data_IF_130137494813
#
_entry.id   IF_130137494813
#
_cell.length_a   1.000
_cell.length_b   1.000
_cell.length_c   1.000
_cell.angle_alpha   90.00
_cell.angle_beta   90.00
_cell.angle_gamma   90.00
#
_symmetry.space_group_name_H-M   'P 1'
#
loop_
_entity.id
_entity.type
_entity.pdbx_description
1 polymer ?
#
# COMPACT_ATOMS: atom_id res chain seq x y z
N UNK A 1 2.26 2.71 4.40
CA UNK A 1 1.74 2.53 3.25
C UNK A 1 2.09 1.85 2.51
N UNK A 2 3.30 1.34 1.86
CA UNK A 2 3.70 0.02 1.25
C UNK A 2 3.51 -1.15 2.05
N UNK A 3 3.19 -1.58 2.95
CA UNK A 3 2.76 -2.93 3.84
C UNK A 3 1.19 -3.13 2.67
N UNK A 4 0.98 -1.91 2.46
CA UNK A 4 -0.51 -2.33 2.28
C UNK A 4 -0.81 -2.55 0.81
N UNK A 5 0.38 -2.00 0.09
CA UNK A 5 0.76 -2.81 -1.19
C UNK A 5 1.06 -3.89 -1.00
N UNK A 6 2.30 -4.45 -0.63
CA UNK A 6 2.73 -5.46 -0.49
C UNK A 6 1.74 -6.45 -0.54
N UNK A 7 0.71 -6.61 0.48
CA UNK A 7 -0.45 -7.24 1.03
C UNK A 7 -1.49 -7.49 -0.18
N UNK A 8 -1.46 -6.77 -0.50
CA UNK A 8 -2.90 -6.87 -2.05
C UNK A 8 -2.27 -7.25 -2.74
N UNK A 9 -0.70 -6.90 -3.53
CA UNK A 9 0.31 -6.95 -4.67
C UNK A 9 0.85 -8.38 -4.76
N UNK A 10 1.10 -8.67 -3.63
CA UNK A 10 2.39 -9.91 -3.86
C UNK A 10 1.11 -11.42 -3.67
N UNK A 11 1.17 -11.93 -4.66
CA UNK A 11 0.29 -13.61 -4.44
C UNK A 11 0.14 -14.13 -2.94
N UNK A 12 1.15 -14.54 -2.73
CA UNK A 12 1.50 -15.15 -1.30
C UNK A 12 0.87 -14.54 -0.47
N UNK A 13 1.19 -13.21 -0.39
CA UNK A 13 0.31 -12.11 1.04
C UNK A 13 -1.42 -12.12 0.56
N UNK A 14 -1.64 -11.89 -0.83
CA UNK A 14 -2.82 -11.28 -1.07
C UNK A 14 -3.97 -12.64 -0.87
N UNK A 15 -3.35 -13.51 -1.37
CA UNK A 15 -4.32 -15.14 -0.68
C UNK A 15 -4.44 -15.04 0.48
N UNK A 16 -3.36 -15.11 1.13
CA UNK A 16 -3.41 -15.21 2.64
C UNK A 16 -4.57 -14.56 3.41
N UNK A 17 -4.33 -12.98 2.77
CA UNK A 17 -5.38 -11.73 3.13
C UNK A 17 -6.82 -12.14 2.92
N UNK A 18 -7.30 -12.65 1.81
CA UNK A 18 -8.64 -12.53 1.47
C UNK A 18 -9.57 -13.86 0.83
N UNK A 19 -8.95 -15.10 2.20
CA UNK A 19 -9.72 -16.43 2.45
C UNK A 19 -11.23 -15.27 3.32
N UNK A 20 -11.88 -16.32 3.11
CA UNK A 20 -13.82 -15.77 3.47
C UNK A 20 -13.55 -15.87 4.65
N UNK A 21 -13.00 -16.66 5.92
CA UNK A 21 -12.84 -16.52 7.05
C UNK A 21 -12.39 -15.41 7.60
N UNK A 22 -11.29 -15.07 6.96
CA UNK A 22 -10.56 -13.78 7.15
C UNK A 22 -10.90 -12.94 6.72
N UNK A 23 -11.79 -12.86 5.72
CA UNK A 23 -12.86 -11.47 5.34
C UNK A 23 -13.91 -11.14 6.42
N UNK A 24 -14.55 -12.23 6.45
CA UNK A 24 -15.66 -11.93 8.15
C UNK A 24 -15.42 -11.50 9.23
N UNK A 25 -13.91 -12.12 10.08
CA UNK A 25 -13.86 -11.72 10.53
C UNK A 25 -12.84 -10.09 10.69
N UNK A 26 -12.38 -9.83 9.74
CA UNK A 26 -11.96 -7.93 9.51
C UNK A 26 -13.09 -7.37 8.93
N UNK A 27 -14.54 -7.73 8.77
CA UNK A 27 -15.34 -6.19 9.27
C UNK A 27 -15.80 -6.71 10.46
N UNK A 28 -15.51 -7.41 11.48
CA UNK A 28 -16.17 -7.43 12.97
C UNK A 28 -14.65 -6.42 13.55
N UNK A 29 -13.53 -6.77 12.97
CA UNK A 29 -12.21 -5.93 13.38
C UNK A 29 -12.10 -4.65 13.33
N UNK A 30 -12.64 -4.27 12.13
CA UNK A 30 -12.96 -2.62 11.52
C UNK A 30 -13.85 -1.84 12.26
N UNK A 31 -14.89 -2.79 12.47
CA UNK A 31 -16.31 -1.98 12.97
C UNK A 31 -16.17 -1.43 14.73
N UNK A 32 -15.24 -2.72 15.71
CA UNK A 32 -15.37 -2.12 16.92
C UNK A 32 -14.19 -1.18 17.21
N UNK A 33 -13.01 -1.02 16.73
CA UNK A 33 -12.19 0.37 17.34
C UNK A 33 -12.33 1.87 16.46
N UNK A 34 -13.32 1.61 15.22
CA UNK A 34 -14.00 2.76 14.93
C UNK A 34 -15.21 3.54 15.58
N UNK A 35 -15.71 2.38 16.25
CA UNK A 35 -16.84 3.12 17.80
C UNK A 35 -16.22 3.24 19.11
N UNK A 36 -14.86 2.74 19.22
CA UNK A 36 -13.69 3.02 20.37
C UNK A 36 -12.97 4.67 20.19
N UNK A 37 -12.91 4.32 18.66
CA UNK A 37 -12.04 5.93 18.50
C UNK A 37 -13.57 6.90 18.59
N UNK A 38 -14.39 6.57 18.00
CA UNK A 38 -15.67 7.76 18.26
C UNK A 38 -16.10 7.76 19.97
N UNK A 39 -15.96 6.94 20.31
CA UNK A 39 -15.80 7.59 22.04
C UNK A 39 -14.86 8.20 22.89
N UNK A 40 -14.02 7.77 22.22
CA UNK A 40 -12.67 8.53 23.06
C UNK A 40 -12.04 9.70 22.29
N UNK A 41 -12.53 10.00 21.10
CA UNK A 41 -12.87 11.64 20.57
C UNK A 41 -13.67 12.59 21.37
N UNK A 42 -15.43 11.40 21.71
CA UNK A 42 -15.99 12.37 22.17
C UNK A 42 -15.90 12.40 23.88
N UNK A 43 -15.46 12.12 24.68
CA UNK A 43 -14.40 12.28 25.80
C UNK A 43 -13.63 13.52 25.75
N UNK A 44 -12.32 13.21 24.93
CA UNK A 44 -11.44 13.98 24.68
C UNK A 44 -11.93 15.19 24.68
N UNK A 45 -12.68 15.65 23.63
CA UNK A 45 -12.87 16.83 23.07
C UNK A 45 -13.26 17.91 24.20
N UNK A 46 -14.03 17.56 25.40
CA UNK A 46 -13.69 18.27 26.71
C UNK A 46 -12.65 18.61 27.54
N UNK A 47 -11.54 17.99 27.30
CA UNK A 47 -10.40 18.13 28.46
C UNK A 47 -9.40 18.36 27.36
N UNK A 48 -9.12 18.67 25.71
CA UNK A 48 -8.11 18.65 24.86
C UNK A 48 -8.59 19.89 24.14
N UNK A 49 -8.01 20.42 23.13
CA UNK A 49 -8.14 21.13 21.98
C UNK A 49 -7.79 20.81 20.79
N UNK A 50 -8.79 20.03 20.24
CA UNK A 50 -9.17 19.14 19.32
C UNK A 50 -9.11 19.99 17.75
N UNK A 51 -9.41 21.31 18.36
CA UNK A 51 -9.32 22.14 17.33
C UNK A 51 -7.61 22.56 16.20
N UNK A 52 -6.86 22.26 17.34
CA UNK A 52 -5.36 22.24 17.16
C UNK A 52 -5.18 20.69 16.23
N UNK A 53 -4.49 20.83 14.77
CA UNK A 53 -4.65 19.52 14.12
C UNK A 53 -3.28 19.36 15.07
N UNK A 54 -2.08 19.10 14.90
CA UNK A 54 -1.12 18.39 15.79
C UNK A 54 -1.88 17.64 17.07
N UNK A 55 -2.44 18.06 17.42
CA UNK A 55 -3.20 17.92 19.27
C UNK A 55 -4.13 16.78 18.36
N UNK A 56 -5.06 16.45 17.70
CA UNK A 56 -5.98 15.98 17.10
C UNK A 56 -4.77 14.78 16.57
N UNK A 57 -3.90 14.83 15.81
CA UNK A 57 -2.76 13.65 14.77
C UNK A 57 -1.94 12.92 16.23
N UNK A 58 -1.96 14.00 17.39
CA UNK A 58 -1.28 13.28 18.39
C UNK A 58 -2.19 12.04 19.29
N UNK A 59 -3.81 12.69 19.38
CA UNK A 59 -4.93 11.35 20.20
C UNK A 59 -4.75 10.79 19.01
N UNK A 60 -5.23 11.10 17.40
CA UNK A 60 -5.37 10.11 16.49
C UNK A 60 -4.16 8.65 16.93
N UNK A 61 -3.11 9.15 16.87
CA UNK A 61 -2.33 7.79 16.74
C UNK A 61 -2.16 7.16 18.32
N UNK A 62 -1.99 7.57 19.14
CA UNK A 62 -2.18 7.24 20.20
C UNK A 62 -3.33 5.94 20.35
N UNK A 63 -4.21 6.34 19.96
CA UNK A 63 -5.40 5.34 19.92
C UNK A 63 -5.12 4.13 18.84
N UNK A 64 -4.57 4.87 17.78
CA UNK A 64 -3.98 4.26 16.62
C UNK A 64 -2.79 3.09 16.72
N UNK A 65 -1.62 3.80 18.33
CA UNK A 65 -0.97 2.69 18.35
C UNK A 65 -1.72 1.52 19.36
N UNK A 66 -2.58 2.17 20.32
CA UNK A 66 -3.21 0.66 20.85
C UNK A 66 -4.44 0.12 19.69
N UNK A 67 -4.72 0.00 18.94
CA UNK A 67 -5.60 -0.09 18.37
C UNK A 67 -4.47 -1.31 17.04
N UNK A 68 -3.59 -0.75 16.65
CA UNK A 68 -2.49 -1.51 16.21
C UNK A 68 -2.15 -3.06 16.89
N UNK A 69 -1.88 -2.70 18.25
CA UNK A 69 -1.22 -3.63 18.76
C UNK A 69 -2.72 -5.01 19.30
N UNK A 70 -3.58 -4.81 19.77
CA UNK A 70 -4.84 -5.12 19.62
C UNK A 70 -5.10 -5.77 18.40
N UNK A 71 -5.23 -5.35 17.71
CA UNK A 71 -5.97 -5.87 16.22
C UNK A 71 -4.17 -6.99 15.52
N UNK A 72 -2.92 -6.56 15.91
CA UNK A 72 -2.13 -7.52 15.70
C UNK A 72 -2.03 -8.76 16.46
N UNK A 73 -2.76 -8.82 17.96
CA UNK A 73 -2.54 -9.75 18.63
C UNK A 73 -3.88 -10.42 18.36
N UNK A 74 -5.00 -10.29 17.87
CA UNK A 74 -6.37 -10.74 17.09
C UNK A 74 -5.80 -11.79 16.25
N UNK A 75 -4.71 -10.77 15.44
CA UNK A 75 -4.75 -11.48 13.77
C UNK A 75 -4.04 -12.28 14.33
N UNK A 76 -2.78 -12.38 15.36
CA UNK A 76 -1.41 -13.77 15.21
C UNK A 76 -2.07 -14.37 16.36
N UNK A 77 -3.47 -14.35 16.93
CA UNK A 77 -4.31 -15.24 18.09
C UNK A 77 -3.23 -16.25 18.66
N UNK A 78 -2.36 -15.49 19.31
CA UNK A 78 -1.33 -16.15 20.55
C UNK A 78 -1.52 -14.91 21.74
N UNK A 79 -0.91 -15.49 22.60
CA UNK A 79 -0.88 -14.63 24.20
C UNK A 79 0.37 -13.59 24.04
N UNK A 80 0.32 -12.88 25.21
CA UNK A 80 1.05 -11.70 24.75
C UNK A 80 2.88 -12.37 24.60
N UNK A 81 3.41 -13.71 25.67
CA UNK A 81 4.27 -13.88 25.92
C UNK A 81 4.78 -14.58 24.97
N UNK A 82 4.21 -15.40 24.05
CA UNK A 82 4.68 -16.18 22.94
C UNK A 82 4.78 -14.94 22.15
N UNK A 83 3.83 -13.83 21.74
CA UNK A 83 4.39 -12.83 20.17
C UNK A 83 5.30 -12.17 20.72
N UNK A 84 5.73 -11.77 22.03
CA UNK A 84 7.06 -11.52 22.44
C UNK A 84 8.24 -11.89 22.50
N UNK A 85 8.06 -13.59 22.45
CA UNK A 85 9.18 -14.22 22.33
C UNK A 85 9.56 -14.88 20.54
N UNK A 86 8.70 -15.08 20.18
CA UNK A 86 8.59 -15.71 18.57
C UNK A 86 8.70 -14.45 17.62
N UNK A 87 7.83 -13.28 17.86
CA UNK A 87 7.81 -11.83 16.97
C UNK A 87 9.24 -11.06 17.03
N UNK A 88 9.44 -11.13 18.63
CA UNK A 88 10.45 -9.80 18.94
C UNK A 88 9.88 -8.74 18.76
N UNK A 89 10.93 -8.05 20.14
CA UNK A 89 10.39 -6.46 19.85
C UNK A 89 10.67 -5.55 19.12
N UNK A 90 11.34 -6.09 18.00
CA UNK A 90 11.65 -5.04 16.52
C UNK A 90 10.23 -5.10 16.19
N UNK A 91 10.21 -6.25 15.84
CA UNK A 91 8.49 -6.60 14.90
C UNK A 91 7.26 -5.49 15.97
N UNK A 92 7.38 -5.61 17.10
CA UNK A 92 6.03 -4.86 17.70
C UNK A 92 6.66 -3.55 17.92
N UNK A 93 7.80 -3.09 18.17
CA UNK A 93 8.01 -1.43 17.92
C UNK A 93 7.59 -1.54 16.72
N UNK A 94 8.29 -1.97 15.36
CA UNK A 94 7.45 -1.44 14.78
C UNK A 94 5.88 -1.12 13.84
N UNK A 95 5.01 -2.53 14.82
CA UNK A 95 4.14 -2.28 14.37
C UNK A 95 3.24 -1.08 15.39
N UNK A 96 4.10 -0.93 16.71
CA UNK A 96 3.48 0.39 17.56
C UNK A 96 3.41 1.48 16.60
N UNK A 97 5.19 1.84 16.37
CA UNK A 97 5.43 3.25 16.30
C UNK A 97 4.34 3.46 14.39
N UNK A 98 5.27 2.26 13.29
CA UNK A 98 5.09 2.44 12.09
C UNK A 98 4.04 2.39 11.58
N UNK A 99 2.93 0.93 11.68
CA UNK A 99 1.60 1.01 11.51
C UNK A 99 0.66 1.78 12.56
N UNK A 100 0.65 1.62 13.97
CA UNK A 100 -0.02 2.97 14.66
C UNK A 100 0.25 4.10 14.60
N UNK A 101 1.42 4.88 15.22
CA UNK A 101 1.74 6.19 14.88
C UNK A 101 1.33 6.75 13.81
N UNK A 102 2.91 6.62 12.91
CA UNK A 102 3.05 7.06 11.55
C UNK A 102 2.05 7.06 10.91
N UNK A 103 1.32 5.47 10.34
CA UNK A 103 0.54 5.21 9.10
C UNK A 103 -1.05 5.65 9.72
N UNK A 104 -0.96 6.08 11.25
CA UNK A 104 -2.46 6.56 11.67
C UNK A 104 -2.67 7.77 11.34
N UNK A 105 -1.40 8.69 11.54
CA UNK A 105 -1.15 10.33 11.28
C UNK A 105 -1.35 10.33 9.78
N UNK A 106 -0.86 9.62 8.92
CA UNK A 106 -0.88 9.90 7.50
C UNK A 106 -2.60 9.63 6.82
N UNK A 107 -2.92 8.66 7.81
CA UNK A 107 -4.39 8.81 7.48
C UNK A 107 -5.13 9.16 7.71
N UNK A 108 -4.96 9.83 9.27
CA UNK A 108 -6.30 11.37 9.45
C UNK A 108 -5.25 12.42 8.51
N UNK A 109 -4.15 12.64 8.65
CA UNK A 109 -3.87 13.76 7.11
C UNK A 109 -4.47 13.79 5.90
N UNK A 110 -4.77 12.38 5.45
CA UNK A 110 -5.14 12.04 4.42
C UNK A 110 -7.20 12.40 4.52
N UNK A 111 -7.56 12.10 5.48
CA UNK A 111 -8.91 12.30 5.38
C UNK A 111 -8.91 13.91 5.67
N UNK A 112 -8.47 14.45 6.23
CA UNK A 112 -8.19 16.17 6.49
C UNK A 112 -8.20 16.37 4.76
N UNK A 113 -7.31 16.38 4.52
CA UNK A 113 -6.79 17.00 3.11
C UNK A 113 -7.97 16.85 1.92
N UNK A 114 -8.56 15.60 2.01
CA UNK A 114 -9.77 15.09 1.00
C UNK A 114 -10.85 15.83 1.59
N UNK A 115 -11.01 16.03 2.87
CA UNK A 115 -12.55 16.74 3.59
C UNK A 115 -12.17 18.47 2.97
N UNK A 116 -10.58 18.58 3.15
CA UNK A 116 -11.18 19.67 2.84
C UNK A 116 -10.78 20.52 1.45
N UNK A 117 -10.38 19.47 0.50
CA UNK A 117 -10.50 20.18 -0.92
C UNK A 117 -12.02 19.54 -1.38
N UNK A 118 -12.76 18.91 -0.81
CA UNK A 118 -14.69 18.76 -0.60
C UNK A 118 -14.98 20.18 -0.69
N UNK A 119 -14.16 21.01 0.44
CA UNK A 119 -14.86 22.26 0.70
C UNK A 119 -15.65 22.04 2.43
N UNK A 120 -15.18 20.58 3.11
CA UNK A 120 -15.28 20.82 4.13
C UNK A 120 -14.51 21.19 4.90
N UNK A 121 -14.17 22.36 5.46
CA UNK A 121 -12.71 22.67 5.85
C UNK A 121 -12.77 22.23 7.73
N UNK A 122 -11.75 21.68 8.32
CA UNK A 122 -11.34 21.30 9.52
C UNK A 122 -11.07 22.98 10.43
N UNK A 123 -10.53 23.67 10.04
CA UNK A 123 -10.38 24.98 10.39
C UNK A 123 -11.47 25.72 11.07
N UNK A 124 -12.89 25.47 9.97
CA UNK A 124 -13.74 26.35 9.90
C UNK A 124 -14.70 25.36 10.83
N UNK A 125 -14.56 24.49 10.63
CA UNK A 125 -15.97 23.15 11.69
C UNK A 125 -15.12 21.54 11.82
N UNK A 126 -14.00 22.20 12.66
CA UNK A 126 -13.59 20.97 13.43
C UNK A 126 -14.43 19.62 14.01
N UNK A 127 -15.76 20.18 14.17
CA UNK A 127 -16.11 18.43 14.83
C UNK A 127 -15.86 17.74 13.78
N UNK A 128 -16.22 17.26 12.77
CA UNK A 128 -16.96 16.60 11.99
C UNK A 128 -15.79 16.00 10.92
N UNK A 129 -14.87 16.98 10.58
CA UNK A 129 -13.59 16.29 9.70
C UNK A 129 -12.49 15.38 11.15
N UNK A 130 -12.18 16.11 12.17
CA UNK A 130 -11.98 15.46 13.28
C UNK A 130 -12.00 13.77 13.52
N UNK A 131 -13.32 13.82 14.00
CA UNK A 131 -14.28 12.71 14.17
C UNK A 131 -13.75 11.69 13.09
N UNK A 132 -14.26 11.98 11.67
CA UNK A 132 -14.03 11.06 10.45
C UNK A 132 -12.44 10.93 10.52
N UNK A 133 -11.28 11.76 10.23
CA UNK A 133 -10.11 11.32 10.46
C UNK A 133 -9.32 10.26 11.32
N UNK A 134 -9.96 10.38 12.92
CA UNK A 134 -9.56 9.28 13.58
C UNK A 134 -10.31 7.96 13.56
N UNK A 135 -11.55 8.15 13.66
CA UNK A 135 -12.28 6.72 13.03
C UNK A 135 -11.90 6.53 11.85
N UNK A 136 -11.61 6.79 10.89
CA UNK A 136 -10.84 5.85 9.73
C UNK A 136 -9.72 5.44 9.91
N UNK A 137 -8.87 6.32 10.34
CA UNK A 137 -7.61 5.97 10.73
C UNK A 137 -7.56 4.94 11.66
N UNK A 138 -8.06 4.67 12.67
CA UNK A 138 -8.01 3.65 13.56
C UNK A 138 -8.71 2.33 13.36
N UNK A 139 -9.66 2.84 11.89
CA UNK A 139 -10.47 1.39 11.66
C UNK A 139 -9.76 1.09 9.89
N UNK A 140 -8.63 1.72 9.57
CA UNK A 140 -7.17 1.63 8.87
C UNK A 140 -6.49 0.43 9.07
N UNK A 141 -6.24 1.41 10.34
CA UNK A 141 -4.97 0.55 10.80
C UNK A 141 -5.49 -0.76 11.69
N UNK A 142 -6.53 -0.59 12.15
CA UNK A 142 -6.86 -2.48 12.91
C UNK A 142 -7.08 -3.62 11.68
N UNK A 143 -7.16 -3.06 10.58
CA UNK A 143 -7.54 -3.61 9.24
C UNK A 143 -5.92 -4.20 9.19
N UNK A 144 -5.07 -3.45 8.79
CA UNK A 144 -3.87 -3.77 8.11
C UNK A 144 -2.95 -4.55 9.61
N UNK A 145 -3.03 -4.13 10.53
CA UNK A 145 -2.19 -4.50 11.60
C UNK A 145 -2.83 -5.82 11.97
N UNK A 146 -3.98 -6.27 11.88
CA UNK A 146 -4.89 -7.27 11.44
C UNK A 146 -4.30 -8.62 10.81
N UNK A 147 -4.07 -8.27 9.57
CA UNK A 147 -4.30 -8.93 8.60
C UNK A 147 -2.24 -9.23 8.15
N UNK A 148 -1.56 -8.18 8.91
CA UNK A 148 0.10 -8.65 9.42
C UNK A 148 0.21 -9.27 10.23
N UNK A 149 -1.27 -9.86 11.37
CA UNK A 149 -0.82 -10.56 12.13
C UNK A 149 -1.10 -11.67 11.41
N UNK A 150 -2.43 -11.69 11.16
CA UNK A 150 -2.36 -13.20 10.67
C UNK A 150 -1.79 -13.73 9.58
N UNK A 151 -0.88 -13.27 8.19
CA UNK A 151 0.09 -13.19 7.74
C UNK A 151 1.47 -14.25 8.68
N UNK A 152 1.45 -13.28 9.98
CA UNK A 152 2.74 -13.87 11.25
C UNK A 152 2.16 -14.93 11.22
N UNK A 153 0.96 -15.48 12.15
CA UNK A 153 0.50 -16.46 12.23
C UNK A 153 0.31 -17.33 11.45
N UNK A 154 0.39 -17.37 10.18
CA UNK A 154 0.78 -18.74 8.64
C UNK A 154 2.12 -18.88 8.90
N UNK A 155 2.86 -17.80 8.83
CA UNK A 155 4.18 -17.77 8.74
C UNK A 155 4.98 -18.90 9.93
N UNK A 156 4.12 -18.96 11.33
CA UNK A 156 4.84 -19.60 12.24
C UNK A 156 3.96 -20.74 12.18
N UNK A 157 3.00 -21.08 11.44
CA UNK A 157 2.19 -23.24 11.26
C UNK A 157 2.99 -23.14 9.84
N UNK A 158 3.84 -22.88 9.67
CA UNK A 158 5.10 -23.55 8.52
C UNK A 158 4.62 -23.29 6.87
N UNK A 159 3.43 -22.25 7.01
CA UNK A 159 3.59 -21.52 5.69
C UNK A 159 4.55 -20.16 5.00
N UNK A 160 5.63 -21.00 3.92
CA UNK A 160 6.57 -19.95 3.86
C UNK A 160 6.24 -18.55 3.13
N UNK A 161 6.30 -17.17 3.34
CA UNK A 161 5.72 -15.92 3.27
C UNK A 161 7.15 -16.03 2.70
N UNK A 162 7.98 -15.48 1.30
CA UNK A 162 9.07 -14.94 1.04
C UNK A 162 9.31 -13.54 1.35
N UNK A 163 7.89 -12.66 1.49
CA UNK A 163 8.50 -11.77 1.88
C UNK A 163 7.82 -11.17 2.82
N UNK A 164 7.78 -10.41 3.85
CA UNK A 164 7.40 -9.99 5.76
C UNK A 164 7.31 -8.01 5.01
N UNK A 165 6.02 -7.75 5.41
CA UNK A 165 6.01 -6.40 5.20
C UNK A 165 6.46 -5.51 6.20
N UNK A 166 7.44 -5.52 6.73
CA UNK A 166 8.22 -4.86 7.70
C UNK A 166 9.44 -4.08 7.22
N UNK A 167 9.21 -3.93 5.70
CA UNK A 167 10.26 -2.88 4.76
C UNK A 167 12.10 -3.45 5.15
N UNK A 168 12.05 -4.33 5.71
CA UNK A 168 13.37 -5.54 5.76
C UNK A 168 13.65 -5.89 4.51
N UNK A 169 13.19 -6.41 3.31
CA UNK A 169 13.01 -7.07 2.39
C UNK A 169 13.73 -5.69 1.26
N UNK A 170 13.10 -4.18 1.70
CA UNK A 170 13.27 -3.01 0.71
C UNK A 170 14.53 -3.06 0.78
N UNK A 171 14.71 -2.00 2.38
CA UNK A 171 16.20 -1.63 2.54
C UNK A 171 17.38 -3.03 1.83
N UNK A 172 16.77 -3.96 1.46
CA UNK A 172 17.78 -5.09 1.81
C UNK A 172 18.11 -5.04 0.10
N UNK A 173 16.61 -5.00 -0.74
CA UNK A 173 16.67 -4.44 -2.52
C UNK A 173 17.43 -3.10 -2.53
N UNK A 174 17.25 -2.13 -1.95
CA UNK A 174 17.98 -0.75 -1.92
C UNK A 174 19.82 -0.91 -2.02
N UNK A 175 20.28 -1.87 -0.94
CA UNK A 175 21.33 -1.92 -0.92
C UNK A 175 21.80 -2.57 -1.85
N UNK A 176 21.70 -3.95 -2.09
CA UNK A 176 21.60 -4.60 -3.40
C UNK A 176 22.08 -4.05 -4.91
N UNK A 177 20.64 -3.25 -4.90
CA UNK A 177 20.30 -2.65 -6.28
C UNK A 177 20.28 -1.47 -6.28
N UNK A 178 21.02 -0.56 -6.13
CA UNK A 178 20.90 0.39 -5.83
C UNK A 178 21.14 1.31 -7.10
N UNK A 179 22.07 1.03 -7.83
CA UNK A 179 22.52 1.52 -9.41
C UNK A 179 21.55 1.33 -10.20
N UNK A 180 20.53 0.13 -9.90
CA UNK A 180 19.12 -0.04 -10.93
C UNK A 180 17.96 0.99 -10.24
N UNK A 181 17.80 0.72 -9.23
CA UNK A 181 16.46 1.40 -8.74
C UNK A 181 16.49 3.07 -8.94
N UNK A 182 18.29 3.65 -8.51
CA UNK A 182 18.08 5.00 -8.56
C UNK A 182 17.35 5.64 -9.68
N UNK A 183 17.80 5.49 -11.01
CA UNK A 183 17.09 5.88 -12.58
C UNK A 183 15.55 5.75 -12.35
N UNK A 184 15.04 5.35 -11.79
CA UNK A 184 13.50 5.03 -11.87
C UNK A 184 13.18 6.13 -10.71
N UNK A 185 13.65 6.13 -9.49
CA UNK A 185 13.43 6.95 -8.45
C UNK A 185 13.60 8.24 -9.06
N UNK A 186 14.76 9.07 -9.21
CA UNK A 186 15.10 9.92 -9.79
C UNK A 186 14.13 10.11 -11.21
N UNK A 187 13.25 9.44 -12.30
CA UNK A 187 12.68 9.57 -13.02
C UNK A 187 11.29 9.98 -12.69
N UNK A 188 11.35 8.95 -11.69
CA UNK A 188 9.90 9.48 -11.21
C UNK A 188 10.02 10.62 -9.84
N UNK A 189 10.32 10.99 -9.44
CA UNK A 189 10.99 12.57 -9.14
C UNK A 189 10.23 13.57 -9.97
N UNK A 190 11.42 13.61 -11.41
CA UNK A 190 11.13 14.39 -12.37
C UNK A 190 9.32 14.26 -12.73
N UNK A 191 9.12 13.17 -13.12
CA UNK A 191 7.71 13.33 -13.44
C UNK A 191 6.86 13.93 -12.54
N UNK A 192 7.12 13.70 -11.21
CA UNK A 192 6.00 14.24 -10.23
C UNK A 192 6.20 15.38 -9.95
N UNK A 193 7.43 15.87 -9.85
CA UNK A 193 7.46 17.50 -9.85
C UNK A 193 6.67 18.17 -10.75
N UNK A 194 7.18 18.19 -12.38
CA UNK A 194 6.91 18.76 -13.31
C UNK A 194 5.16 18.02 -13.39
N UNK A 195 4.18 16.95 -12.82
CA UNK A 195 2.83 17.26 -12.76
C UNK A 195 2.50 17.96 -11.89
N UNK A 196 3.05 17.93 -10.61
CA UNK A 196 2.79 19.04 -9.66
C UNK A 196 2.71 20.32 -10.17
N UNK A 197 3.70 21.15 -10.76
CA UNK A 197 3.88 22.54 -11.70
C UNK A 197 2.62 22.80 -11.87
N UNK A 198 1.81 22.08 -12.67
CA UNK A 198 0.99 22.83 -13.59
C UNK A 198 -0.32 23.54 -12.84
N UNK A 199 0.25 23.90 -11.52
CA UNK A 199 0.19 25.34 -10.89
C UNK A 199 -0.42 26.62 -11.51
N UNK A 200 1.04 26.97 -12.87
CA UNK A 200 0.45 27.62 -13.84
C UNK A 200 -0.63 28.18 -14.65
N UNK A 201 -1.46 27.16 -14.73
CA UNK A 201 -2.50 27.19 -15.72
C UNK A 201 -3.80 27.55 -15.17
N UNK A 202 -3.61 26.94 -13.71
CA UNK A 202 -5.03 27.53 -12.86
C UNK A 202 -5.08 27.67 -11.80
N UNK A 203 -5.86 28.68 -11.23
CA UNK A 203 -5.99 29.40 -9.42
C UNK A 203 -7.02 29.22 -9.13
N UNK A 204 -6.61 28.79 -7.75
CA UNK A 204 -7.01 28.56 -6.62
C UNK A 204 -7.30 27.17 -5.94
N UNK A 205 -8.45 26.72 -5.58
CA UNK A 205 -8.88 25.58 -5.30
C UNK A 205 -8.59 24.46 -6.06
N UNK A 206 -9.32 24.68 -7.27
CA UNK A 206 -9.06 24.18 -8.52
C UNK A 206 -7.69 23.45 -8.99
N UNK A 207 -6.52 24.47 -8.71
CA UNK A 207 -5.07 24.03 -8.87
C UNK A 207 -4.35 22.22 -8.13
N UNK A 208 -5.47 22.35 -6.94
CA UNK A 208 -5.27 21.48 -6.18
C UNK A 208 -5.51 20.11 -6.64
N UNK A 209 -6.51 19.88 -7.26
CA UNK A 209 -7.26 19.20 -7.89
C UNK A 209 -6.65 18.89 -9.23
N UNK A 210 -6.10 19.54 -9.51
CA UNK A 210 -5.31 19.51 -11.31
C UNK A 210 -4.22 18.76 -11.03
N UNK A 211 -3.53 19.10 -10.05
CA UNK A 211 -1.93 18.52 -9.36
C UNK A 211 -2.56 17.29 -9.00
N UNK A 212 -3.31 16.94 -7.81
CA UNK A 212 -3.64 15.93 -7.47
C UNK A 212 -4.14 14.83 -9.02
N UNK A 213 -4.28 15.11 -9.41
CA UNK A 213 -5.18 14.13 -10.73
C UNK A 213 -3.92 13.72 -11.39
N UNK A 214 -3.39 14.64 -12.29
CA UNK A 214 -1.56 14.37 -12.45
C UNK A 214 -0.77 13.86 -11.73
N UNK A 215 -0.64 14.41 -10.38
CA UNK A 215 0.39 13.36 -10.43
C UNK A 215 -0.29 12.14 -9.80
N UNK A 216 -1.40 11.92 -9.23
CA UNK A 216 -2.07 10.26 -9.59
C UNK A 216 -2.03 9.49 -10.77
N UNK A 217 -1.99 10.22 -11.85
CA UNK A 217 -1.97 9.58 -13.15
C UNK A 217 -0.77 9.36 -13.38
N UNK A 218 0.24 10.41 -13.80
CA UNK A 218 1.71 9.93 -13.72
C UNK A 218 2.47 9.14 -12.66
N UNK A 219 1.82 9.56 -11.38
CA UNK A 219 2.84 8.74 -10.20
C UNK A 219 2.53 7.39 -10.97
N UNK A 220 1.06 6.84 -10.35
CA UNK A 220 0.31 5.64 -10.98
C UNK A 220 1.12 4.77 -12.34
N UNK A 221 1.74 6.04 -13.54
CA UNK A 221 2.16 5.07 -14.42
C UNK A 221 3.83 5.10 -14.58
N UNK A 222 4.10 6.11 -13.58
CA UNK A 222 5.95 5.44 -13.33
C UNK A 222 5.88 4.07 -12.50
N UNK A 223 4.61 4.35 -11.50
CA UNK A 223 4.82 2.77 -10.87
C UNK A 223 4.87 1.39 -11.67
N UNK A 224 3.73 1.70 -13.04
CA UNK A 224 4.03 0.28 -13.47
C UNK A 224 4.85 0.53 -14.18
N UNK A 225 5.65 1.31 -14.62
CA UNK A 225 6.72 1.19 -15.50
C UNK A 225 7.60 0.71 -15.13
N UNK A 226 7.89 1.19 -13.76
CA UNK A 226 8.98 0.68 -12.93
C UNK A 226 8.94 -0.87 -11.92
N UNK A 227 7.47 -1.27 -11.86
CA UNK A 227 7.18 -2.69 -11.45
C UNK A 227 7.42 -3.78 -12.51
N UNK A 228 7.32 -3.27 -14.15
CA UNK A 228 8.17 -3.81 -15.02
C UNK A 228 9.22 -4.10 -14.82
N UNK A 229 10.12 -2.56 -14.87
CA UNK A 229 11.18 -2.59 -14.76
C UNK A 229 12.08 -3.55 -13.22
N UNK A 230 11.16 -3.64 -12.24
CA UNK A 230 11.74 -4.34 -11.27
C UNK A 230 11.65 -6.03 -11.33
N UNK A 231 10.76 -6.64 -12.64
CA UNK A 231 10.77 -7.96 -12.75
C UNK A 231 12.14 -8.76 -13.92
N UNK A 232 12.94 -8.82 -12.88
CA UNK A 232 14.41 -9.05 -13.74
C UNK A 232 13.77 -10.45 -14.23
N UNK A 233 14.50 -10.57 -16.03
CA UNK A 233 14.13 -11.66 -16.68
C UNK A 233 15.15 -11.68 -17.88
N UNK A 234 15.12 -12.45 -18.90
CA UNK A 234 15.86 -12.23 -19.93
C UNK A 234 15.28 -10.93 -20.94
N UNK A 235 13.97 -10.59 -20.85
CA UNK A 235 13.14 -9.95 -21.42
C UNK A 235 12.97 -8.74 -20.94
N UNK A 236 13.50 -7.20 -22.06
CA UNK A 236 13.23 -6.35 -21.12
C UNK A 236 12.22 -5.60 -21.28
N UNK A 237 12.03 -4.70 -19.92
CA UNK A 237 10.61 -4.25 -19.85
C UNK A 237 9.43 -3.67 -20.20
N UNK A 238 10.33 -3.01 -21.64
CA UNK A 238 8.90 -2.59 -22.47
C UNK A 238 8.48 -3.82 -23.49
N UNK A 239 9.54 -4.81 -23.70
CA UNK A 239 8.79 -5.78 -24.59
C UNK A 239 7.91 -7.01 -23.57
N UNK A 240 7.89 -6.93 -22.46
CA UNK A 240 6.65 -7.38 -20.99
C UNK A 240 5.75 -6.79 -21.34
N UNK A 241 5.71 -5.08 -21.47
CA UNK A 241 4.62 -4.24 -21.06
C UNK A 241 3.96 -4.24 -22.29
N UNK A 242 4.76 -4.37 -23.61
CA UNK A 242 3.65 -4.80 -24.93
C UNK A 242 2.99 -5.95 -24.73
N UNK A 243 3.89 -7.09 -24.53
CA UNK A 243 2.96 -8.09 -24.48
C UNK A 243 1.78 -8.08 -23.54
N UNK A 244 2.02 -7.66 -22.56
CA UNK A 244 0.35 -7.13 -21.22
C UNK A 244 -0.72 -7.15 -22.10
N UNK A 245 -1.74 -7.23 -21.28
CA UNK A 245 -3.28 -7.40 -21.93
C UNK A 245 -3.45 -5.68 -21.03
N UNK A 246 -3.79 -4.86 -22.23
CA UNK A 246 -4.37 -4.02 -21.76
C UNK A 246 -5.35 -3.79 -20.67
N UNK A 247 -6.19 -4.91 -20.04
CA UNK A 247 -7.11 -4.76 -19.23
C UNK A 247 -6.27 -5.09 -18.03
N UNK A 248 -5.25 -5.68 -18.16
CA UNK A 248 -4.09 -6.24 -17.03
C UNK A 248 -3.66 -4.74 -16.62
N UNK A 249 -3.21 -4.37 -17.48
CA UNK A 249 -2.47 -2.69 -17.10
C UNK A 249 -3.56 -1.97 -16.78
N UNK A 250 -4.13 -1.51 -17.22
CA UNK A 250 -5.64 -0.80 -16.39
C UNK A 250 -5.63 -0.82 -14.79
N UNK A 251 -6.04 -2.46 -14.45
CA UNK A 251 -6.06 -3.05 -13.13
C UNK A 251 -4.91 -2.33 -12.54
N UNK A 252 -3.87 -2.92 -12.83
CA UNK A 252 -2.13 -2.36 -12.04
C UNK A 252 -2.30 -0.87 -11.67
N UNK A 253 -2.22 -0.09 -12.86
CA UNK A 253 -2.61 1.21 -13.13
C UNK A 253 -3.65 1.99 -11.97
N UNK A 254 -4.57 1.40 -12.37
CA UNK A 254 -5.62 1.85 -10.98
C UNK A 254 -5.55 1.79 -9.57
N UNK A 255 -5.22 -0.24 -9.69
CA UNK A 255 -5.03 -0.42 -8.73
C UNK A 255 -3.63 -1.47 -8.62
N UNK A 256 -2.29 -0.70 -8.25
CA UNK A 256 -2.17 0.48 -6.77
C UNK A 256 -2.05 1.66 -7.41
N UNK A 257 -1.20 1.53 -8.54
CA UNK A 257 -1.01 3.03 -8.87
C UNK A 257 -1.49 4.64 -9.01
N UNK A 258 -2.53 4.43 -9.42
CA UNK A 258 -3.45 5.68 -9.35
C UNK A 258 -3.76 6.10 -8.02
N UNK A 259 -4.64 4.83 -7.40
CA UNK A 259 -5.38 4.92 -5.84
C UNK A 259 -3.86 5.63 -4.70
N UNK A 260 -2.96 4.94 -5.21
CA UNK A 260 -1.63 5.32 -3.87
C UNK A 260 -1.28 6.20 -3.92
N UNK A 261 -0.50 7.07 -5.16
CA UNK A 261 0.05 7.60 -5.58
C UNK A 261 -1.21 9.22 -5.01
N UNK A 262 -2.59 9.48 -5.07
CA UNK A 262 -3.40 10.16 -5.27
C UNK A 262 -3.14 10.21 -3.30
N UNK A 263 -3.31 8.88 -2.79
CA UNK A 263 -3.00 8.90 -1.28
C UNK A 263 -1.99 9.46 -0.90
N UNK A 264 -0.89 9.44 -1.39
CA UNK A 264 0.61 9.70 -0.66
C UNK A 264 0.59 11.54 -0.87
N UNK A 265 -0.08 11.90 -1.86
CA UNK A 265 0.10 13.43 -2.96
C UNK A 265 -1.38 14.11 -1.58
N UNK A 266 -2.40 13.28 -1.27
CA UNK A 266 -3.01 13.91 0.02
C UNK A 266 -2.75 14.31 1.15
N UNK A 267 -1.95 13.40 1.63
CA UNK A 267 -1.02 13.45 2.71
C UNK A 267 0.11 14.67 2.46
N UNK A 268 1.00 14.45 1.62
CA UNK A 268 1.65 15.73 1.52
C UNK A 268 0.87 16.92 1.47
N UNK A 269 -0.27 17.13 0.95
CA UNK A 269 -1.18 18.45 0.62
C UNK A 269 -1.28 18.51 2.75
N UNK A 270 -1.85 17.49 3.47
CA UNK A 270 -2.36 17.79 4.34
C UNK A 270 -1.34 18.31 5.39
N UNK A 271 -0.03 17.29 5.44
CA UNK A 271 1.33 18.50 6.36
C UNK A 271 1.24 19.33 6.07
N UNK A 272 1.19 19.71 4.63
CA UNK A 272 1.24 21.18 4.24
C UNK A 272 -0.13 22.40 4.98
N UNK A 273 -0.62 21.67 5.09
CA UNK A 273 -1.83 22.55 5.27
C UNK A 273 -1.96 22.65 6.71
N UNK A 274 -1.94 21.27 7.74
CA UNK A 274 -2.15 21.33 8.63
C UNK A 274 -1.28 20.96 9.81
N UNK A 275 -0.16 20.57 9.34
CA UNK A 275 1.15 20.57 10.45
C UNK A 275 2.00 21.72 10.23
N UNK A 276 2.15 22.23 8.92
CA UNK A 276 3.36 23.35 8.76
C UNK A 276 2.01 24.72 8.81
N UNK A 277 0.77 24.31 8.73
CA UNK A 277 -0.35 25.94 8.78
C UNK A 277 0.12 26.78 7.49
N UNK A 278 0.04 26.10 6.42
CA UNK A 278 0.30 27.51 5.10
C UNK A 278 -0.92 27.46 4.75
N UNK A 279 -1.46 28.75 4.68
CA UNK A 279 -2.76 28.96 4.47
C UNK A 279 -3.37 28.89 2.63
N UNK A 280 -1.95 28.95 1.76
CA UNK A 280 -2.15 28.29 0.07
C UNK A 280 -0.68 27.63 0.46
N UNK A 281 -0.79 26.49 -0.23
CA UNK A 281 0.60 25.34 -0.92
C UNK A 281 1.11 26.51 -1.40
N UNK A 282 2.44 26.60 -0.86
CA UNK A 282 3.59 26.88 -1.56
C UNK A 282 3.63 26.56 -3.10
N UNK A 283 4.07 27.02 -4.20
CA UNK A 283 4.41 26.18 -5.40
C UNK A 283 5.56 25.04 -5.10
N UNK A 284 6.55 25.53 -4.44
CA UNK A 284 7.64 24.58 -4.17
C UNK A 284 7.74 23.86 -3.67
N UNK A 285 6.56 23.63 -2.53
CA UNK A 285 6.25 22.81 -1.58
C UNK A 285 5.37 21.69 -2.44
N UNK A 286 4.15 22.24 -3.39
CA UNK A 286 3.36 21.18 -4.06
C UNK A 286 4.76 20.47 -5.18
N UNK A 287 5.19 21.23 -5.69
CA UNK A 287 6.60 20.90 -6.72
C UNK A 287 7.72 19.70 -5.95
N UNK A 288 7.55 19.71 -4.55
CA UNK A 288 8.47 19.25 -3.93
C UNK A 288 7.84 17.64 -3.16
N UNK A 289 6.07 18.22 -3.09
CA UNK A 289 5.57 16.97 -2.54
C UNK A 289 4.92 15.71 -3.77
N UNK A 290 4.98 16.67 -5.13
CA UNK A 290 4.90 15.76 -6.26
C UNK A 290 5.88 14.72 -6.81
N UNK A 291 7.10 15.59 -6.83
CA UNK A 291 8.16 14.47 -6.77
C UNK A 291 8.83 13.76 -5.93
N UNK A 292 8.53 13.98 -4.73
CA UNK A 292 8.87 13.07 -2.82
C UNK A 292 7.37 11.77 -3.47
N UNK A 293 6.39 12.08 -4.00
CA UNK A 293 5.33 11.06 -4.30
C UNK A 293 6.05 10.14 -5.28
N UNK A 294 6.01 10.90 -7.08
CA UNK A 294 6.43 10.13 -7.65
C UNK A 294 7.94 9.19 -7.75
N UNK A 295 8.68 9.61 -7.14
CA UNK A 295 9.66 8.94 -6.76
C UNK A 295 9.46 7.73 -5.66
N UNK A 296 9.00 8.30 -4.78
CA UNK A 296 8.66 6.68 -3.44
C UNK A 296 7.46 6.27 -4.32
N UNK A 297 7.03 6.36 -5.63
CA UNK A 297 6.13 5.59 -5.77
C UNK A 297 6.50 4.67 -6.98
N UNK A 298 7.69 5.30 -7.78
CA UNK A 298 8.62 4.60 -8.77
C UNK A 298 9.45 3.15 -7.77
N UNK A 299 9.83 3.77 -6.61
CA UNK A 299 10.94 3.16 -5.65
C UNK A 299 9.92 1.82 -5.49
N UNK A 300 8.97 1.65 -4.97
CA UNK A 300 8.16 0.97 -4.82
C UNK A 300 6.90 -0.02 -5.72
N UNK A 301 7.07 0.50 -6.97
CA UNK A 301 6.90 -0.31 -7.93
C UNK A 301 8.00 -1.26 -8.29
N UNK A 302 8.90 -0.54 -8.35
CA UNK A 302 10.21 -1.49 -8.65
C UNK A 302 10.28 -2.46 -7.25
N UNK A 303 10.34 -2.08 -6.43
CA UNK A 303 10.06 -3.17 -5.33
C UNK A 303 9.45 -4.49 -5.17
N UNK A 304 7.50 -3.81 -6.01
CA UNK A 304 6.67 -5.64 -5.90
C UNK A 304 7.21 -5.54 -6.72
N UNK A 305 7.73 -5.26 -8.35
CA UNK A 305 7.96 -6.13 -9.26
C UNK A 305 9.00 -7.10 -8.84
N UNK A 306 10.20 -6.60 -7.79
CA UNK A 306 10.99 -7.29 -7.96
C UNK A 306 11.08 -8.45 -6.88
N UNK A 307 10.48 -8.05 -5.85
CA UNK A 307 9.39 -9.51 -4.92
C UNK A 307 8.84 -10.40 -5.28
N UNK A 308 7.77 -9.88 -6.98
CA UNK A 308 6.84 -10.97 -7.22
C UNK A 308 7.73 -12.14 -8.05
N UNK A 309 9.20 -11.18 -8.43
CA UNK A 309 10.02 -12.51 -8.88
C UNK A 309 10.41 -13.14 -8.47
N UNK A 310 11.26 -12.56 -7.65
CA UNK A 310 11.67 -13.88 -5.95
C UNK A 310 10.41 -14.90 -5.83
N UNK A 311 9.26 -14.54 -5.90
CA UNK A 311 8.04 -15.06 -5.52
C UNK A 311 7.84 -16.04 -6.87
N UNK A 312 8.01 -15.98 -8.05
CA UNK A 312 8.27 -16.82 -8.92
C UNK A 312 8.99 -17.68 -8.79
N UNK A 313 10.33 -17.17 -8.41
CA UNK A 313 11.73 -18.12 -9.00
C UNK A 313 11.57 -19.38 -7.50
N UNK A 314 10.81 -18.81 -6.04
CA UNK A 314 10.52 -19.77 -5.56
C UNK A 314 9.66 -20.82 -5.37
N UNK A 315 8.17 -20.08 -6.13
CA UNK A 315 7.39 -21.08 -6.66
C UNK A 315 7.72 -21.96 -7.55
N UNK A 316 8.71 -21.73 -8.42
CA UNK A 316 9.27 -22.65 -9.60
C UNK A 316 9.94 -24.14 -8.79
N UNK A 317 10.50 -23.79 -7.29
CA UNK A 317 11.24 -24.62 -6.46
C UNK A 317 9.95 -25.16 -5.45
N UNK A 318 8.63 -24.70 -5.53
CA UNK A 318 7.70 -25.55 -4.29
C UNK A 318 6.86 -26.69 -5.13
N UNK A 319 7.18 -27.61 -4.56
CA UNK A 319 6.33 -29.19 -5.27
C UNK A 319 5.30 -28.98 -5.98
N UNK A 320 5.18 -28.94 -7.00
CA UNK A 320 3.86 -28.45 -7.98
C UNK A 320 2.41 -29.49 -7.37
N UNK A 321 2.73 -30.76 -6.22
CA UNK A 321 1.24 -30.78 -5.58
C UNK A 321 0.96 -30.43 -4.69
N UNK A 322 1.55 -28.68 -4.15
CA UNK A 322 1.18 -28.44 -3.07
C UNK A 322 0.26 -26.54 -4.21
N UNK A 323 0.33 -26.34 -5.35
CA UNK A 323 -0.58 -25.57 -6.05
C UNK A 323 -1.83 -25.60 -6.52
N UNK A 324 -2.59 -26.75 -6.44
CA UNK A 324 -3.59 -27.14 -6.50
C UNK A 324 -5.01 -25.87 -6.04
N UNK A 325 -4.68 -24.74 -6.34
CA UNK A 325 -6.16 -23.88 -5.64
C UNK A 325 -6.70 -22.94 -6.93
N UNK A 326 -7.66 -22.52 -7.39
CA UNK A 326 -8.40 -22.85 -8.61
C UNK A 326 -7.44 -21.33 -9.70
N UNK A 327 -6.96 -20.69 -8.58
CA UNK A 327 -6.85 -19.16 -9.25
C UNK A 327 -5.71 -18.83 -10.50
N UNK A 328 -4.63 -19.81 -10.60
CA UNK A 328 -3.74 -19.88 -11.67
C UNK A 328 -3.60 -20.62 -12.58
N UNK A 329 -4.71 -20.96 -12.91
CA UNK A 329 -4.56 -21.70 -13.89
C UNK A 329 -4.83 -20.69 -14.93
N UNK A 330 -5.64 -19.87 -14.95
CA UNK A 330 -5.98 -18.95 -15.94
C UNK A 330 -5.06 -18.36 -16.55
N UNK A 331 -3.64 -18.47 -15.97
CA UNK A 331 -2.18 -17.82 -16.25
C UNK A 331 -1.52 -18.86 -16.85
N UNK A 332 -1.50 -19.88 -16.36
CA UNK A 332 -0.58 -21.52 -16.69
C UNK A 332 -1.56 -22.48 -17.93
N UNK A 333 -2.64 -21.77 -18.35
CA UNK A 333 -2.91 -22.67 -18.93
C UNK A 333 -3.45 -22.54 -20.54
N UNK A 334 -2.48 -21.35 -20.67
CA UNK A 334 -2.58 -21.26 -21.90
C UNK A 334 -0.99 -21.34 -23.35
N UNK A 335 -0.25 -22.18 -22.46
CA UNK A 335 1.09 -22.47 -22.64
C UNK A 335 1.25 -24.17 -23.13
N UNK A 336 0.15 -24.64 -22.73
CA UNK A 336 0.31 -26.36 -23.34
C UNK A 336 -0.30 -26.62 -24.80
N UNK A 337 0.91 -27.18 -25.40
CA UNK A 337 0.41 -28.13 -27.04
C UNK A 337 -0.52 -27.73 -28.13
N UNK A 338 0.07 -27.06 -29.17
CA UNK A 338 -0.26 -26.78 -30.28
C UNK A 338 0.89 -28.24 -30.84
N UNK A 339 0.84 -29.31 -30.53
CA UNK A 339 1.43 -30.47 -31.08
C UNK A 339 0.39 -31.33 -32.18
N UNK A 340 1.73 -30.93 -33.14
CA UNK A 340 1.64 -31.39 -34.51
C UNK A 340 1.06 -32.72 -34.71
N UNK A 341 -0.07 -33.48 -35.76
CA UNK A 341 -0.27 -34.51 -35.75
C UNK A 341 0.82 -35.26 -36.54
N UNK A 342 1.27 -36.55 -36.05
CA UNK A 342 2.59 -37.42 -36.69
C UNK A 342 1.76 -38.60 -37.62
N UNK A 343 2.21 -38.37 -38.83
CA UNK A 343 1.46 -39.96 -39.72
C UNK A 343 1.45 -41.21 -38.58
N UNK A 344 -0.01 -41.71 -38.89
CA UNK A 344 -0.10 -43.24 -39.37
C UNK A 344 0.55 -43.58 -40.07
N UNK A 345 1.62 -44.78 -39.61
CA UNK A 345 2.13 -45.92 -40.59
C UNK A 345 1.35 -47.41 -40.84
N UNK A 346 1.39 -47.73 -41.52
CA UNK A 346 0.08 -48.75 -41.91
C UNK A 346 0.16 -50.01 -41.70
N UNK A 347 -0.38 -50.80 -40.69
CA UNK A 347 -0.80 -52.02 -40.50
C UNK A 347 -0.29 -52.99 -41.39
N UNK A 348 0.23 -53.99 -41.97
CA UNK A 348 0.58 -55.00 -43.04
C UNK A 348 -0.49 -56.67 -42.14
N UNK A 349 -0.81 -57.02 -42.79
CA UNK A 349 -1.18 -58.34 -42.65
C UNK A 349 -0.89 -59.25 -42.34
N UNK A 350 -1.93 -60.10 -40.91
CA UNK A 350 -1.47 -61.60 -41.10
C UNK A 350 -3.28 -62.24 -41.08
#
# INVERSE_FOLDING_TARGET
MLHRMALRVLPSLSLAVTEESVRKRKRLIMLVPGLVAFAVYRAAKHLVPIAEPLTLLLLSSLIAMATALFAYRIGRSASWGVIARQDGRRVLAWMVVWIGAVYGAQLSLLVLALLWMVGYDYLQHPDGPAMMAIMVACTSVARDAFEIGHVRRMAAMGRPFPTFPDGAPLRDMIRSRAAQVGPWVAAGSVIGAAAASLDHVVMGQQAIIVQLFAVALLGGAITLCAYFGGMNGRVSWTARFSATSVSELFKYWWWPGLAFSSTYYLVATGVGLFVAQWPTLVPGFSVAGGGFVGGMMALYGYYLGHRRHVEEQQGERIDEALLRCPFVMGILGKTKHVSTPMPTAPGSKV
#
